data_IF_334276742562
#
_entry.id   IF_334276742562
#
_cell.length_a   1.000
_cell.length_b   1.000
_cell.length_c   1.000
_cell.angle_alpha   90.00
_cell.angle_beta   90.00
_cell.angle_gamma   90.00
#
_symmetry.space_group_name_H-M   'P 1'
#
loop_
_entity.id
_entity.type
_entity.pdbx_description
1 polymer ?
#
# COMPACT_ATOMS: atom_id res chain seq x y z
N UNK A 1 -19.53 -1.19 -23.45
CA UNK A 1 -19.45 -1.98 -22.16
C UNK A 1 -18.61 -2.13 -21.08
N UNK A 2 -17.86 -2.97 -21.63
CA UNK A 2 -16.35 -3.22 -20.37
C UNK A 2 -15.85 -1.98 -19.80
N UNK A 3 -15.32 -0.71 -21.13
CA UNK A 3 -14.61 0.60 -20.44
C UNK A 3 -15.41 1.08 -19.45
N UNK A 4 -16.88 1.59 -19.98
CA UNK A 4 -17.73 2.28 -19.15
C UNK A 4 -17.61 1.50 -17.75
N UNK A 5 -17.58 0.57 -17.50
CA UNK A 5 -17.47 -0.13 -16.26
C UNK A 5 -16.73 0.29 -15.49
N UNK A 6 -15.46 0.14 -16.38
CA UNK A 6 -14.10 -0.06 -15.96
C UNK A 6 -14.13 1.52 -15.46
N UNK A 7 -14.56 2.79 -16.34
CA UNK A 7 -14.44 3.69 -15.94
C UNK A 7 -15.03 4.36 -14.53
N UNK A 8 -16.26 3.67 -14.48
CA UNK A 8 -17.49 3.76 -13.50
C UNK A 8 -16.39 3.26 -11.78
N UNK A 9 -15.95 2.01 -12.21
CA UNK A 9 -14.84 1.50 -10.50
C UNK A 9 -13.76 2.02 -10.41
N UNK A 10 -13.31 2.55 -11.60
CA UNK A 10 -11.75 3.75 -11.23
C UNK A 10 -11.93 5.14 -10.69
N UNK A 11 -13.13 5.88 -11.25
CA UNK A 11 -13.63 6.77 -10.72
C UNK A 11 -14.12 6.52 -9.46
N UNK A 12 -15.02 5.51 -8.98
CA UNK A 12 -14.97 5.32 -7.72
C UNK A 12 -13.81 5.06 -6.50
N UNK A 13 -13.27 4.40 -7.18
CA UNK A 13 -11.69 3.78 -6.70
C UNK A 13 -11.07 5.31 -6.62
N UNK A 14 -11.18 6.20 -7.22
CA UNK A 14 -10.44 7.54 -6.88
C UNK A 14 -10.88 8.53 -5.91
N UNK A 15 -12.23 8.37 -6.07
CA UNK A 15 -13.12 9.10 -5.09
C UNK A 15 -13.43 8.67 -3.02
N UNK A 16 -13.20 7.36 -3.35
CA UNK A 16 -12.77 6.27 -2.33
C UNK A 16 -11.82 6.79 -1.45
N UNK A 17 -10.82 6.63 -2.52
CA UNK A 17 -9.34 6.45 -1.66
C UNK A 17 -9.11 8.32 -1.53
N UNK A 18 -9.42 8.85 -2.28
CA UNK A 18 -9.17 10.16 -1.90
C UNK A 18 -9.81 11.10 -0.65
N UNK A 19 -11.12 10.66 -0.37
CA UNK A 19 -11.80 11.06 0.77
C UNK A 19 -11.35 10.18 2.17
N UNK A 20 -11.16 9.09 2.06
CA UNK A 20 -10.26 8.17 3.19
C UNK A 20 -9.25 8.48 3.46
N UNK A 21 -8.20 9.26 2.43
CA UNK A 21 -6.66 10.02 2.46
C UNK A 21 -7.00 11.17 3.14
N UNK A 22 -8.19 12.02 2.46
CA UNK A 22 -8.33 13.57 3.81
C UNK A 22 -9.16 13.20 4.84
N UNK A 23 -9.71 11.70 5.17
CA UNK A 23 -9.95 11.56 6.73
C UNK A 23 -8.81 11.27 7.72
N UNK A 24 -7.81 10.41 7.01
CA UNK A 24 -6.04 10.00 7.92
C UNK A 24 -5.81 11.48 7.68
N UNK A 25 -5.43 12.34 6.86
CA UNK A 25 -4.96 13.71 7.41
C UNK A 25 -5.42 14.94 8.26
N UNK A 26 -6.75 14.18 8.31
CA UNK A 26 -7.32 15.75 9.14
C UNK A 26 -8.03 14.93 10.28
N UNK A 27 -8.06 13.58 10.66
CA UNK A 27 -8.32 12.85 12.28
C UNK A 27 -7.33 13.33 12.88
N UNK A 28 -7.55 14.10 13.92
CA UNK A 28 -7.01 14.06 15.09
C UNK A 28 -6.66 13.31 15.85
N UNK A 29 -4.95 12.98 15.98
CA UNK A 29 -4.67 12.25 17.35
C UNK A 29 -3.78 12.51 18.30
N UNK A 30 -4.68 12.46 19.63
CA UNK A 30 -4.35 12.85 20.83
C UNK A 30 -2.73 13.18 20.98
N UNK A 31 -2.01 14.01 21.52
CA UNK A 31 -0.88 14.80 21.71
C UNK A 31 -0.19 13.21 23.11
N UNK A 32 -0.10 12.40 22.38
CA UNK A 32 0.51 11.25 23.86
C UNK A 32 1.59 10.70 23.14
N UNK A 33 2.90 10.57 24.02
CA UNK A 33 3.74 9.70 23.13
C UNK A 33 4.00 8.45 22.99
N UNK A 34 2.73 7.69 23.52
CA UNK A 34 2.70 6.01 23.49
C UNK A 34 2.20 6.21 21.70
N UNK A 35 1.76 7.09 21.49
CA UNK A 35 0.75 7.63 19.76
C UNK A 35 1.80 8.14 18.90
N UNK A 36 2.66 8.29 19.24
CA UNK A 36 3.83 9.49 17.71
C UNK A 36 3.70 7.73 17.12
N UNK A 37 4.11 6.47 16.92
CA UNK A 37 4.29 5.34 16.08
C UNK A 37 3.15 5.43 15.30
N UNK A 38 2.07 5.59 15.68
CA UNK A 38 0.45 5.61 15.50
C UNK A 38 0.38 6.58 14.41
N UNK A 39 0.83 8.08 14.46
CA UNK A 39 0.71 9.30 14.07
C UNK A 39 1.52 8.92 12.82
N UNK A 40 3.09 8.64 12.90
CA UNK A 40 3.85 8.13 11.29
C UNK A 40 3.28 7.18 10.95
N UNK A 41 2.32 5.97 10.86
CA UNK A 41 1.64 4.98 10.64
C UNK A 41 1.08 5.67 9.73
N UNK A 42 -0.26 6.79 10.53
CA UNK A 42 -1.24 6.95 9.66
C UNK A 42 -0.87 8.58 8.81
N UNK A 43 0.23 8.95 8.91
CA UNK A 43 0.72 9.74 7.55
C UNK A 43 1.08 9.13 6.56
N UNK A 44 1.81 7.82 6.94
CA UNK A 44 2.02 7.20 5.08
C UNK A 44 1.08 6.42 5.08
N UNK A 45 0.00 5.66 5.65
CA UNK A 45 -1.13 5.57 5.28
C UNK A 45 -1.85 6.45 4.08
N UNK A 46 -2.16 7.59 5.05
CA UNK A 46 -2.42 8.55 3.70
C UNK A 46 -2.15 9.00 2.55
N UNK A 47 -0.72 8.94 2.64
CA UNK A 47 0.25 9.22 1.96
C UNK A 47 0.27 7.99 0.49
N UNK A 48 0.01 6.90 0.76
CA UNK A 48 -0.65 5.25 0.87
C UNK A 48 -1.33 5.78 -0.15
N UNK A 49 -2.54 6.20 0.39
CA UNK A 49 -3.98 6.28 -0.49
C UNK A 49 -3.82 7.92 -1.62
N UNK A 50 -3.38 8.48 -1.31
CA UNK A 50 -2.88 9.87 -2.30
C UNK A 50 -2.60 9.58 -3.15
N UNK A 51 -1.28 8.73 -3.07
CA UNK A 51 -0.43 8.12 -4.12
C UNK A 51 -1.89 7.02 -5.36
N UNK A 52 -2.68 6.59 -4.40
CA UNK A 52 -3.39 5.60 -5.01
C UNK A 52 -4.27 6.23 -5.96
N UNK A 53 -4.82 7.52 -5.38
CA UNK A 53 -5.42 8.29 -6.20
C UNK A 53 -5.02 9.32 -6.89
N UNK A 54 -3.65 9.44 -6.81
CA UNK A 54 -3.24 10.12 -8.54
C UNK A 54 -2.99 9.11 -9.40
N UNK A 55 -2.83 7.69 -9.35
CA UNK A 55 -2.63 6.10 -10.13
C UNK A 55 -4.00 6.39 -10.70
N UNK A 56 -5.17 6.55 -10.06
CA UNK A 56 -6.67 6.25 -10.58
C UNK A 56 -6.90 7.10 -11.57
N UNK A 57 -6.34 8.43 -11.29
CA UNK A 57 -6.87 9.61 -12.21
C UNK A 57 -5.79 9.47 -13.08
N UNK A 58 -4.41 9.55 -13.29
CA UNK A 58 -3.56 8.83 -14.21
C UNK A 58 -3.92 8.17 -15.48
N UNK A 59 -4.48 6.92 -14.55
CA UNK A 59 -5.15 5.78 -15.46
C UNK A 59 -6.48 6.39 -16.13
N UNK A 60 -7.41 6.84 -15.44
CA UNK A 60 -8.13 7.45 -16.60
C UNK A 60 -8.15 8.21 -17.38
N UNK A 61 -7.33 9.60 -17.24
CA UNK A 61 -6.89 10.48 -18.09
C UNK A 61 -6.02 9.55 -19.40
N UNK A 62 -5.29 8.77 -19.33
CA UNK A 62 -4.42 7.62 -20.20
C UNK A 62 -5.77 7.36 -20.93
N UNK A 63 -6.39 6.46 -20.38
CA UNK A 63 -7.52 5.83 -21.29
C UNK A 63 -8.35 6.86 -21.86
N UNK A 64 -8.74 7.64 -21.20
CA UNK A 64 -9.64 8.58 -22.36
C UNK A 64 -8.97 9.06 -23.27
N UNK A 65 -7.47 9.39 -23.56
CA UNK A 65 -6.96 9.95 -24.75
C UNK A 65 -6.16 8.80 -25.17
N UNK A 66 -6.03 7.45 -24.95
CA UNK A 66 -6.23 6.40 -25.94
C UNK A 66 -4.54 6.00 -26.27
N UNK A 67 -3.73 6.51 -25.34
CA UNK A 67 -2.54 6.76 -24.88
C UNK A 67 -1.72 5.00 -24.95
N UNK A 68 -0.67 4.87 -26.06
CA UNK A 68 -0.20 3.59 -25.92
C UNK A 68 0.35 2.79 -24.71
N UNK A 69 -0.17 1.92 -24.75
CA UNK A 69 -0.03 0.32 -23.67
C UNK A 69 1.46 0.29 -23.33
N UNK A 70 2.75 0.08 -24.02
CA UNK A 70 3.75 -0.08 -23.31
C UNK A 70 4.47 0.62 -22.03
N UNK A 71 4.00 1.61 -22.18
CA UNK A 71 4.72 3.05 -21.01
C UNK A 71 3.31 3.18 -20.23
N UNK A 72 2.21 2.85 -20.07
CA UNK A 72 1.44 2.31 -19.10
C UNK A 72 1.55 1.35 -17.81
N UNK A 73 2.02 0.05 -18.87
CA UNK A 73 2.52 -0.66 -17.64
C UNK A 73 3.68 -0.55 -17.21
N UNK A 74 4.72 0.16 -17.40
CA UNK A 74 5.78 0.37 -16.73
C UNK A 74 5.59 1.23 -15.56
N UNK A 75 4.75 2.68 -15.88
CA UNK A 75 3.88 3.49 -15.06
C UNK A 75 3.47 2.28 -13.83
N UNK A 76 2.68 1.71 -14.10
CA UNK A 76 2.16 0.72 -13.16
C UNK A 76 2.75 -0.15 -12.29
N UNK A 77 3.63 -0.63 -12.80
CA UNK A 77 4.43 -1.37 -11.89
C UNK A 77 5.45 -0.53 -10.91
N UNK A 78 6.34 0.69 -11.40
CA UNK A 78 6.44 1.89 -10.63
C UNK A 78 5.67 2.32 -9.36
N UNK A 79 4.41 2.14 -9.93
CA UNK A 79 3.19 2.81 -8.37
C UNK A 79 3.16 1.63 -7.78
N UNK A 80 2.41 0.50 -8.22
CA UNK A 80 2.75 -0.68 -7.35
C UNK A 80 3.98 -1.12 -6.60
N UNK A 81 4.84 -0.74 -6.93
CA UNK A 81 6.20 -1.00 -6.24
C UNK A 81 6.50 0.05 -5.05
N UNK A 82 5.98 1.55 -5.20
CA UNK A 82 5.54 2.21 -4.15
C UNK A 82 4.64 2.10 -3.50
N UNK A 83 3.30 1.57 -3.70
CA UNK A 83 2.39 0.41 -2.74
C UNK A 83 2.70 -0.45 -1.57
N UNK A 84 3.14 -1.38 -2.58
CA UNK A 84 3.79 -2.65 -2.11
C UNK A 84 4.54 -1.63 -0.59
N UNK A 85 5.95 -1.34 -0.88
CA UNK A 85 6.66 -0.68 0.16
C UNK A 85 5.89 0.17 1.42
N UNK A 86 5.38 0.85 1.06
CA UNK A 86 4.38 1.88 1.92
C UNK A 86 3.32 0.68 2.66
N UNK A 87 2.79 -0.24 2.11
CA UNK A 87 1.73 -0.90 2.77
C UNK A 87 2.59 -1.61 3.67
N UNK A 88 3.64 -2.59 2.94
CA UNK A 88 4.56 -3.11 3.54
C UNK A 88 5.23 -2.76 5.38
N UNK A 89 5.44 -1.97 5.05
CA UNK A 89 6.41 -0.81 6.09
C UNK A 89 5.13 0.02 7.13
N UNK A 90 3.55 -0.05 6.74
CA UNK A 90 2.99 0.09 7.63
C UNK A 90 2.50 -1.04 8.46
N UNK A 91 2.13 -1.83 7.93
CA UNK A 91 2.04 -3.02 8.69
C UNK A 91 2.52 -3.98 9.75
N UNK A 92 3.93 -3.77 8.52
CA UNK A 92 5.18 -4.23 9.72
C UNK A 92 4.69 -3.54 11.23
N UNK A 93 5.10 -1.72 10.92
CA UNK A 93 5.39 -1.25 12.21
C UNK A 93 4.04 -1.11 13.12
N UNK A 94 2.89 -1.67 12.53
CA UNK A 94 1.91 -1.87 13.29
C UNK A 94 1.56 -3.26 13.77
N UNK A 95 2.75 -3.97 14.03
CA UNK A 95 3.32 -5.57 14.65
C UNK A 95 4.50 -5.14 15.69
N UNK A 96 5.32 -4.58 14.51
CA UNK A 96 6.50 -4.25 15.60
C UNK A 96 6.50 -2.68 15.37
N UNK A 97 6.36 -2.08 16.52
CA UNK A 97 6.58 -0.21 17.37
C UNK A 97 8.30 -0.07 17.12
N UNK A 98 9.31 -0.93 16.77
CA UNK A 98 10.14 -0.91 17.17
C UNK A 98 11.48 -0.74 15.84
N UNK A 99 10.29 -1.27 15.03
CA UNK A 99 10.71 -0.93 13.24
C UNK A 99 10.37 0.27 12.58
N UNK A 100 9.98 0.99 13.36
CA UNK A 100 9.60 2.38 12.69
C UNK A 100 10.94 3.08 12.66
N UNK A 101 11.49 3.31 11.54
CA UNK A 101 12.48 3.47 10.69
C UNK A 101 11.95 4.07 9.73
N UNK A 102 11.52 5.38 9.32
CA UNK A 102 11.59 6.38 7.95
C UNK A 102 13.01 6.03 7.47
N UNK A 103 13.88 6.37 7.83
CA UNK A 103 14.94 6.33 6.89
C UNK A 103 15.62 4.68 6.11
N UNK A 104 15.12 3.62 6.76
CA UNK A 104 14.80 2.42 6.34
C UNK A 104 13.84 1.89 4.95
N UNK A 105 12.48 3.08 5.02
CA UNK A 105 11.71 3.00 4.42
C UNK A 105 11.98 3.79 2.89
N UNK A 106 12.83 4.74 3.39
CA UNK A 106 13.95 5.74 2.19
C UNK A 106 14.56 5.04 1.45
N UNK A 107 15.82 4.29 2.41
CA UNK A 107 16.74 3.70 1.68
C UNK A 107 15.43 2.33 0.09
N UNK A 108 14.59 1.78 0.84
CA UNK A 108 14.34 1.22 -0.03
C UNK A 108 13.35 1.11 -1.49
N UNK A 109 12.99 2.78 -1.29
CA UNK A 109 12.03 3.75 -2.01
C UNK A 109 13.68 4.55 -3.22
N UNK A 110 14.47 4.86 -3.15
CA UNK A 110 15.54 5.20 -3.67
C UNK A 110 15.72 4.29 -4.94
N UNK A 111 16.11 2.80 -5.21
CA UNK A 111 16.04 2.06 -6.53
C UNK A 111 14.80 2.57 -7.10
N UNK A 112 13.70 3.01 -6.60
CA UNK A 112 12.37 2.80 -7.35
C UNK A 112 12.33 4.41 -7.98
N UNK A 113 12.28 5.32 -7.28
CA UNK A 113 12.25 6.67 -7.62
C UNK A 113 13.81 6.67 -8.76
N UNK A 114 14.80 6.25 -8.84
CA UNK A 114 15.90 6.15 -10.01
C UNK A 114 15.40 5.33 -11.11
N UNK A 115 14.47 4.50 -10.91
CA UNK A 115 14.06 3.79 -12.00
C UNK A 115 12.76 4.18 -12.30
N UNK A 116 11.98 4.88 -11.99
CA UNK A 116 11.31 6.07 -12.20
C UNK A 116 11.53 7.27 -13.07
N UNK A 117 12.68 8.36 -12.93
CA UNK A 117 13.13 8.75 -13.72
C UNK A 117 13.74 8.36 -14.71
N UNK A 118 14.48 7.18 -14.63
CA UNK A 118 15.02 6.23 -15.98
C UNK A 118 13.66 6.43 -17.12
N UNK A 119 12.84 5.67 -16.63
CA UNK A 119 11.21 5.29 -17.32
C UNK A 119 10.87 7.03 -17.95
N UNK A 120 11.00 8.04 -17.02
CA UNK A 120 9.99 9.28 -17.78
C UNK A 120 11.51 9.18 -18.92
N UNK A 121 12.77 9.56 -18.72
CA UNK A 121 13.35 9.69 -19.42
C UNK A 121 13.49 9.28 -20.76
N UNK A 122 13.02 7.93 -20.83
CA UNK A 122 12.54 6.76 -22.03
C UNK A 122 11.67 8.02 -22.40
N UNK A 123 10.25 7.94 -21.50
CA UNK A 123 9.11 9.17 -22.40
C UNK A 123 10.28 10.38 -22.83
N UNK A 124 11.28 10.93 -21.96
CA UNK A 124 11.45 12.48 -23.07
C UNK A 124 12.13 12.32 -24.37
N UNK A 125 12.08 11.06 -25.22
CA UNK A 125 12.84 10.09 -26.51
C UNK A 125 14.53 10.34 -26.05
N UNK A 126 14.91 10.82 -24.91
CA UNK A 126 16.32 10.19 -24.37
C UNK A 126 17.40 9.04 -25.06
N UNK A 127 16.36 8.03 -25.20
CA UNK A 127 16.77 6.47 -25.67
C UNK A 127 16.42 5.96 -26.85
N UNK A 128 17.35 5.33 -27.25
CA UNK A 128 17.15 4.57 -28.68
C UNK A 128 17.27 3.51 -28.32
N UNK A 129 16.34 2.66 -29.26
CA UNK A 129 16.41 1.16 -29.37
C UNK A 129 15.69 0.57 -28.45
N UNK A 130 16.24 -0.86 -28.11
CA UNK A 130 15.14 -2.16 -27.50
C UNK A 130 15.51 -1.25 -25.58
N UNK A 131 16.08 -0.23 -25.29
CA UNK A 131 16.42 0.12 -23.97
C UNK A 131 15.02 0.24 -23.11
N UNK A 132 13.99 0.16 -23.53
CA UNK A 132 12.28 0.64 -23.04
C UNK A 132 11.97 -1.04 -22.36
N UNK A 133 12.41 -1.99 -23.19
CA UNK A 133 12.21 -2.97 -23.20
C UNK A 133 13.11 -3.75 -21.94
N UNK A 134 13.96 -3.31 -21.64
CA UNK A 134 15.24 -3.86 -20.73
C UNK A 134 14.57 -3.04 -19.32
N UNK A 135 14.40 -1.88 -19.55
CA UNK A 135 13.90 -1.05 -18.24
C UNK A 135 12.73 -2.26 -17.94
N UNK A 136 11.68 -2.44 -19.08
CA UNK A 136 10.48 -3.13 -18.46
C UNK A 136 10.58 -4.12 -17.52
N UNK A 137 11.40 -5.01 -18.44
CA UNK A 137 11.80 -6.36 -17.72
C UNK A 137 12.79 -6.14 -16.30
N UNK A 138 13.26 -5.61 -16.21
CA UNK A 138 14.47 -5.07 -15.68
C UNK A 138 13.38 -4.32 -13.81
N UNK A 139 12.34 -3.56 -14.10
CA UNK A 139 11.66 -3.40 -12.90
C UNK A 139 10.21 -4.10 -12.91
N UNK A 140 9.97 -5.00 -13.56
CA UNK A 140 9.14 -6.09 -13.65
C UNK A 140 9.74 -7.02 -12.31
N UNK A 141 11.20 -7.97 -12.88
CA UNK A 141 12.26 -8.54 -12.15
C UNK A 141 12.09 -8.30 -10.49
N UNK A 142 12.87 -6.96 -10.77
CA UNK A 142 12.79 -6.01 -8.97
C UNK A 142 11.50 -5.99 -8.67
N UNK A 143 10.50 -5.83 -9.03
CA UNK A 143 9.15 -5.86 -8.34
C UNK A 143 8.92 -7.21 -7.94
N UNK A 144 9.34 -8.33 -8.78
CA UNK A 144 8.69 -9.88 -8.26
C UNK A 144 9.69 -10.07 -6.55
N UNK A 145 10.83 -9.38 -7.26
CA UNK A 145 11.83 -9.87 -5.87
C UNK A 145 11.82 -8.94 -4.55
N UNK A 146 10.77 -7.75 -4.59
CA UNK A 146 10.33 -6.93 -3.79
C UNK A 146 9.10 -7.77 -2.76
N UNK A 147 8.30 -8.05 -3.45
CA UNK A 147 7.30 -9.08 -3.01
C UNK A 147 7.82 -10.48 -2.23
N UNK A 148 8.57 -10.76 -2.80
CA UNK A 148 8.90 -11.89 -1.89
C UNK A 148 9.63 -11.45 -0.62
N UNK A 149 10.34 -10.56 -0.61
CA UNK A 149 11.20 -9.60 0.52
C UNK A 149 10.19 -8.98 1.28
N UNK A 150 9.24 -8.06 0.90
CA UNK A 150 8.09 -7.37 1.87
C UNK A 150 7.28 -8.89 2.99
N UNK A 151 6.80 -10.18 1.59
CA UNK A 151 6.40 -11.02 2.45
C UNK A 151 7.10 -11.70 3.18
N UNK A 152 8.53 -12.01 3.21
CA UNK A 152 9.73 -12.71 4.17
C UNK A 152 9.29 -11.97 5.25
N UNK A 153 9.79 -10.66 5.20
CA UNK A 153 10.11 -9.85 6.62
C UNK A 153 8.97 -9.80 6.98
N UNK A 154 7.72 -9.68 6.43
CA UNK A 154 6.64 -9.55 7.50
C UNK A 154 5.94 -10.45 8.00
N UNK A 155 6.30 -12.51 7.55
CA UNK A 155 6.12 -13.24 8.35
C UNK A 155 6.57 -13.34 9.31
N UNK A 156 8.50 -12.93 9.31
CA UNK A 156 9.39 -12.92 10.23
C UNK A 156 8.68 -12.47 11.53
N UNK A 157 8.28 -11.44 11.17
CA UNK A 157 8.07 -10.22 12.00
C UNK A 157 6.69 -10.74 13.04
N UNK A 158 5.59 -10.65 12.29
CA UNK A 158 4.53 -11.58 12.43
C UNK A 158 4.73 -12.95 13.44
N UNK A 159 5.52 -13.73 12.93
CA UNK A 159 5.74 -14.70 13.73
C UNK A 159 6.39 -14.62 14.96
N UNK A 160 6.93 -13.44 15.70
CA UNK A 160 7.48 -13.17 16.64
C UNK A 160 7.01 -12.65 17.29
N UNK A 161 5.90 -11.39 16.56
CA UNK A 161 4.92 -11.18 17.83
C UNK A 161 3.77 -12.69 18.13
N UNK A 162 3.32 -13.47 17.37
CA UNK A 162 2.35 -14.61 17.54
C UNK A 162 2.79 -15.20 18.81
N UNK A 163 4.20 -15.48 19.17
CA UNK A 163 4.89 -16.23 19.70
C UNK A 163 4.97 -15.44 20.94
N UNK A 164 5.08 -14.06 21.34
CA UNK A 164 5.26 -13.04 22.57
C UNK A 164 3.72 -12.80 22.66
N UNK A 165 2.29 -13.00 21.96
CA UNK A 165 1.22 -12.59 22.05
C UNK A 165 0.68 -14.52 22.99
N UNK A 166 0.95 -15.47 22.68
CA UNK A 166 0.58 -16.57 23.16
C UNK A 166 1.24 -17.00 23.99
N UNK A 167 2.54 -16.09 24.57
CA UNK A 167 3.34 -17.02 26.09
C UNK A 167 2.74 -16.12 26.72
N UNK A 168 2.80 -14.29 26.87
CA UNK A 168 2.15 -13.55 28.02
C UNK A 168 0.37 -13.34 28.11
N UNK A 169 -0.46 -14.19 26.34
CA UNK A 169 -1.87 -13.84 27.24
C UNK A 169 -2.51 -15.61 26.84
N UNK A 170 -2.80 -16.24 28.22
CA UNK A 170 -3.42 -17.93 27.56
C UNK A 170 -5.07 -17.62 27.76
N UNK A 171 -5.65 -16.36 27.74
CA UNK A 171 -7.09 -16.87 27.67
C UNK A 171 -7.63 -16.02 26.17
N UNK A 172 -8.87 -15.97 26.40
CA UNK A 172 -9.83 -15.83 24.58
C UNK A 172 -9.88 -14.28 24.29
N UNK A 173 -8.32 -13.49 24.62
CA UNK A 173 -8.14 -11.85 24.15
C UNK A 173 -8.07 -12.36 22.64
N UNK A 174 -9.13 -12.01 21.75
CA UNK A 174 -9.35 -11.99 20.40
C UNK A 174 -7.56 -11.06 20.08
N UNK A 175 -6.81 -11.54 19.08
CA UNK A 175 -5.79 -10.73 18.14
C UNK A 175 -6.46 -9.81 17.72
N UNK A 176 -6.26 -8.25 18.23
CA UNK A 176 -6.76 -7.12 17.70
C UNK A 176 -5.92 -7.34 16.42
N UNK A 177 -4.84 -7.26 16.13
CA UNK A 177 -3.82 -7.54 15.12
C UNK A 177 -3.38 -8.65 13.70
N UNK A 178 -4.86 -9.42 14.04
CA UNK A 178 -5.27 -10.40 12.70
C UNK A 178 -5.26 -9.90 12.07
N UNK A 179 -6.28 -8.95 11.57
CA UNK A 179 -6.59 -8.47 10.83
C UNK A 179 -5.51 -7.83 9.79
N UNK A 180 -4.13 -7.40 10.31
CA UNK A 180 -3.19 -6.98 8.97
C UNK A 180 -2.38 -8.45 8.81
N UNK A 181 -2.97 -9.57 9.55
CA UNK A 181 -2.37 -10.89 8.37
C UNK A 181 -3.32 -10.87 7.37
N UNK A 182 -4.54 -10.33 7.32
CA UNK A 182 -5.21 -10.66 6.26
C UNK A 182 -5.48 -9.43 5.35
N UNK A 183 -4.76 -8.35 5.46
CA UNK A 183 -4.59 -7.33 4.74
C UNK A 183 -3.16 -7.91 4.25
N UNK A 184 -2.05 -8.30 4.93
CA UNK A 184 -1.38 -8.52 3.90
C UNK A 184 -1.29 -10.08 2.76
N UNK A 185 -2.23 -10.66 2.90
CA UNK A 185 -2.80 -11.93 2.15
C UNK A 185 -3.24 -11.16 0.83
N UNK A 186 -4.37 -9.95 1.06
CA UNK A 186 -4.72 -9.11 -0.36
C UNK A 186 -3.96 -8.08 -0.66
N UNK A 187 -2.81 -8.39 0.09
CA UNK A 187 -1.73 -7.26 -0.70
C UNK A 187 -0.90 -8.33 -1.69
N UNK A 188 -1.00 -8.93 -1.10
CA UNK A 188 0.11 -10.34 -1.90
C UNK A 188 -0.59 -10.34 -2.97
N UNK A 189 -1.91 -10.95 -3.52
CA UNK A 189 -2.71 -11.33 -4.10
C UNK A 189 -2.71 -10.34 -5.18
N UNK A 190 -3.41 -8.95 -4.54
CA UNK A 190 -3.60 -7.77 -5.56
C UNK A 190 -1.74 -7.42 -6.16
N UNK A 191 -0.97 -8.12 -5.62
CA UNK A 191 0.40 -7.79 -6.06
C UNK A 191 0.94 -9.03 -7.42
N UNK A 192 0.02 -9.87 -7.18
CA UNK A 192 0.46 -11.59 -7.80
C UNK A 192 -0.37 -10.77 -9.15
N UNK A 193 -1.65 -10.27 -8.97
CA UNK A 193 -2.60 -9.58 -9.60
C UNK A 193 -1.95 -8.81 -10.56
N UNK A 194 -1.15 -7.62 -10.09
CA UNK A 194 -0.50 -6.75 -11.32
C UNK A 194 0.77 -7.83 -12.10
N UNK A 195 1.40 -8.62 -11.67
CA UNK A 195 2.56 -9.24 -11.99
C UNK A 195 1.40 -9.93 -13.65
N UNK A 196 0.33 -11.09 -13.25
CA UNK A 196 -0.13 -10.97 -14.18
C UNK A 196 -0.92 -10.47 -14.86
N UNK A 197 -1.39 -9.48 -14.50
CA UNK A 197 -1.37 -8.22 -15.39
C UNK A 197 -0.44 -7.86 -16.30
N UNK A 198 0.90 -7.68 -16.22
CA UNK A 198 2.07 -7.29 -16.96
C UNK A 198 2.31 -8.08 -17.73
N UNK A 199 2.08 -9.43 -17.40
CA UNK A 199 2.53 -10.41 -18.39
C UNK A 199 1.54 -11.01 -19.57
N UNK A 200 0.11 -10.87 -19.20
CA UNK A 200 -1.19 -11.33 -19.52
C UNK A 200 -1.85 -10.09 -19.77
N UNK A 201 -2.72 -9.97 -21.11
CA UNK A 201 -3.22 -9.11 -21.85
C UNK A 201 -4.24 -8.46 -20.92
N UNK A 202 -4.60 -7.34 -21.59
CA UNK A 202 -5.66 -6.10 -20.73
C UNK A 202 -6.36 -6.79 -19.66
N UNK A 203 -7.69 -7.97 -20.27
CA UNK A 203 -8.67 -8.59 -19.70
C UNK A 203 -8.95 -8.60 -18.24
N UNK A 204 -7.74 -8.25 -17.77
CA UNK A 204 -7.72 -8.58 -15.70
C UNK A 204 -7.76 -6.75 -15.71
N UNK A 205 -8.01 -5.71 -16.49
CA UNK A 205 -8.21 -4.55 -15.88
C UNK A 205 -9.11 -3.99 -15.08
N UNK A 206 -10.32 -4.41 -15.24
CA UNK A 206 -11.80 -4.51 -14.90
C UNK A 206 -11.98 -5.17 -13.12
N UNK A 207 -10.93 -6.30 -12.73
CA UNK A 207 -11.07 -6.50 -11.66
C UNK A 207 -10.36 -6.23 -10.79
N UNK A 208 -9.62 -5.50 -10.91
CA UNK A 208 -8.39 -4.20 -9.96
C UNK A 208 -8.95 -3.30 -9.51
N UNK A 209 -9.30 -2.30 -10.35
CA UNK A 209 -10.58 -1.31 -9.29
C UNK A 209 -11.52 -1.98 -8.93
N UNK A 210 -12.79 -3.06 -8.95
CA UNK A 210 -13.40 -3.32 -8.10
C UNK A 210 -13.06 -3.84 -6.96
N UNK A 211 -12.27 -5.07 -6.93
CA UNK A 211 -11.51 -5.42 -5.82
C UNK A 211 -10.93 -4.19 -4.64
N UNK A 212 -10.31 -3.47 -5.54
CA UNK A 212 -9.47 -1.99 -4.59
C UNK A 212 -10.42 -1.36 -4.35
N UNK A 213 -11.81 -0.78 -4.28
CA UNK A 213 -12.54 -0.24 -2.94
C UNK A 213 -12.93 -1.18 -1.84
N UNK A 214 -13.53 -2.65 -2.40
CA UNK A 214 -13.30 -2.98 -0.98
C UNK A 214 -12.22 -3.16 -0.11
N UNK A 215 -11.07 -3.50 -0.31
CA UNK A 215 -9.82 -3.70 0.15
C UNK A 215 -8.95 -2.61 0.95
N UNK A 216 -9.37 -0.88 -0.09
CA UNK A 216 -9.21 0.04 0.94
C UNK A 216 -10.02 0.63 2.15
N UNK A 217 -11.16 0.44 1.75
CA UNK A 217 -11.87 0.74 2.81
C UNK A 217 -12.31 -0.37 4.22
N UNK A 218 -12.09 -1.99 3.67
CA UNK A 218 -12.04 -2.94 4.70
C UNK A 218 -10.49 -2.07 5.73
N UNK A 219 -9.36 -1.67 4.97
CA UNK A 219 -7.78 -1.50 5.54
C UNK A 219 -8.38 -0.30 6.36
N UNK A 220 -9.11 0.99 6.17
CA UNK A 220 -9.36 2.13 6.56
C UNK A 220 -10.19 2.26 7.92
N UNK A 221 -11.09 1.20 7.91
CA UNK A 221 -12.12 0.51 9.17
C UNK A 221 -11.05 0.44 10.12
N UNK A 222 -10.49 -1.21 9.95
CA UNK A 222 -9.49 -1.48 10.53
C UNK A 222 -8.81 -0.70 11.19
N UNK A 223 -8.43 0.28 10.73
CA UNK A 223 -6.73 0.60 11.24
C UNK A 223 -7.65 2.29 12.15
N UNK A 224 -8.51 2.42 11.78
CA UNK A 224 -9.35 3.30 12.44
C UNK A 224 -10.37 2.58 14.15
N UNK A 225 -10.72 1.64 13.79
CA UNK A 225 -10.78 0.65 15.27
C UNK A 225 -9.41 0.43 15.59
N UNK A 226 -8.11 0.26 15.67
CA UNK A 226 -7.49 -0.18 16.13
C UNK A 226 -7.00 1.20 17.05
N UNK A 227 -6.83 2.31 16.19
CA UNK A 227 -7.09 3.55 16.77
C UNK A 227 -7.53 3.65 18.18
N UNK A 228 -9.19 4.04 17.76
CA UNK A 228 -10.08 3.92 19.06
C UNK A 228 -9.74 3.46 20.48
N UNK A 229 -9.48 2.01 19.82
CA UNK A 229 -8.73 1.05 21.22
C UNK A 229 -7.48 1.65 21.55
N UNK A 230 -6.79 1.90 20.98
CA UNK A 230 -5.60 2.73 21.93
C UNK A 230 -6.05 4.06 22.88
N UNK A 231 -6.98 4.62 21.76
CA UNK A 231 -7.42 5.98 22.72
C UNK A 231 -8.04 5.24 24.40
N UNK A 232 -8.89 4.57 23.83
CA UNK A 232 -9.64 3.74 24.92
C UNK A 232 -8.86 3.48 26.40
N UNK A 233 -7.66 2.89 25.93
CA UNK A 233 -6.97 2.14 27.17
C UNK A 233 -6.16 3.16 27.61
N UNK A 234 -5.82 3.98 26.99
CA UNK A 234 -4.73 4.92 27.04
C UNK A 234 -5.47 5.98 28.26
N UNK A 235 -6.78 6.31 27.92
CA UNK A 235 -7.96 7.25 28.95
C UNK A 235 -8.16 6.52 29.75
N UNK A 236 -8.44 5.28 29.98
CA UNK A 236 -8.84 4.25 30.90
C UNK A 236 -7.37 4.50 31.81
N UNK A 237 -6.47 4.34 31.50
CA UNK A 237 -4.87 4.62 32.50
C UNK A 237 -4.77 5.48 33.45
N UNK A 238 -5.71 6.55 32.50
CA UNK A 238 -5.03 7.85 33.18
C UNK A 238 -6.37 8.24 34.20
N UNK A 239 -7.53 7.19 34.59
CA UNK A 239 -8.29 7.70 35.32
C UNK A 239 -8.23 6.68 36.47
N UNK A 240 -7.58 5.50 36.84
CA UNK A 240 -7.11 4.83 37.59
C UNK A 240 -5.55 5.27 38.22
N UNK A 241 -5.39 6.33 38.12
CA UNK A 241 -4.18 7.58 38.56
C UNK A 241 -4.30 8.45 38.96
N UNK A 242 -5.95 8.52 39.61
CA UNK A 242 -6.87 9.60 40.43
C UNK A 242 -7.10 8.86 41.43
#
# INVERSE_FOLDING_TARGET
MSIQLYLFFAIGAFWSSFVLSLLFLFTTVSKIQQLENYKSAKRMMAFAYLLFCIISLYEIIIRLRGINLPTFRTSILIFATFQLYLFAHVNTSLIDLRYLSTKKLLYHLIPVAILSLLNLGSYGGHWKGNYSNILYYSLLLFYTISIIFTVIIFFKHYWSYKKKFNNYFSGNNRDHLRWVYHANICILMASIAVILFCIFSEEVNVIFPSLAIPFYTFYAIHFFKLFKHFQIRTTHRRGSNK
#
